data_IF_468005390252
#
_entry.id   IF_468005390252
#
_cell.length_a   1.000
_cell.length_b   1.000
_cell.length_c   1.000
_cell.angle_alpha   90.00
_cell.angle_beta   90.00
_cell.angle_gamma   90.00
#
_symmetry.space_group_name_H-M   'P 1'
#
loop_
_entity.id
_entity.type
_entity.pdbx_description
1 polymer ?
#
# COMPACT_ATOMS: atom_id res chain seq x y z
N UNK A 1 -47.66 40.68 17.89
CA UNK A 1 -45.99 40.57 17.73
C UNK A 1 -45.43 39.75 18.41
N UNK A 2 -44.82 38.44 17.59
CA UNK A 2 -44.22 37.52 18.07
C UNK A 2 -43.00 38.31 18.25
N UNK A 3 -41.88 38.25 18.68
CA UNK A 3 -40.86 38.73 18.90
C UNK A 3 -40.07 37.20 19.54
N UNK A 4 -40.11 36.68 18.17
CA UNK A 4 -38.84 35.51 17.94
C UNK A 4 -37.54 35.46 18.56
N UNK A 5 -37.07 35.96 19.31
CA UNK A 5 -35.90 35.71 19.67
C UNK A 5 -35.21 34.58 19.02
N UNK A 6 -34.07 34.61 18.35
CA UNK A 6 -33.56 33.66 17.63
C UNK A 6 -32.34 32.90 18.44
N UNK A 7 -32.61 32.48 19.19
CA UNK A 7 -31.37 31.95 20.52
C UNK A 7 -30.52 30.87 19.80
N UNK A 8 -29.09 30.73 19.33
CA UNK A 8 -28.04 30.09 19.17
C UNK A 8 -28.20 28.71 20.40
N UNK A 9 -28.21 27.39 20.02
CA UNK A 9 -27.65 26.57 20.26
C UNK A 9 -26.54 26.48 21.40
N UNK A 10 -26.67 26.22 22.68
CA UNK A 10 -25.39 26.34 23.43
C UNK A 10 -24.42 24.68 22.49
N UNK A 11 -23.58 24.90 22.00
CA UNK A 11 -22.66 23.67 21.81
C UNK A 11 -21.64 23.01 23.15
N UNK A 12 -21.48 22.01 23.25
CA UNK A 12 -21.21 21.08 24.27
C UNK A 12 -20.32 20.30 24.30
N UNK A 13 -19.66 21.03 23.25
CA UNK A 13 -18.28 19.91 22.44
C UNK A 13 -17.32 19.56 23.29
N UNK A 14 -16.92 17.97 23.31
CA UNK A 14 -15.18 18.86 23.90
C UNK A 14 -14.13 19.39 23.30
N UNK A 15 -13.11 19.84 24.36
CA UNK A 15 -12.38 20.55 23.32
C UNK A 15 -11.38 19.84 22.49
N UNK A 16 -10.55 20.20 21.92
CA UNK A 16 -9.31 19.73 20.65
C UNK A 16 -8.56 19.25 22.11
N UNK A 17 -7.85 17.87 22.17
CA UNK A 17 -7.00 17.07 22.35
C UNK A 17 -5.75 17.66 22.38
N UNK A 18 -5.74 18.20 20.96
CA UNK A 18 -3.96 18.37 20.52
C UNK A 18 -3.87 19.83 21.23
N UNK A 19 -4.92 21.17 21.61
CA UNK A 19 -4.97 22.27 21.64
C UNK A 19 -4.48 22.69 20.57
N UNK A 20 -3.18 23.53 20.80
CA UNK A 20 -2.03 24.45 19.57
C UNK A 20 -1.01 23.48 19.93
N UNK A 21 -0.60 22.54 20.31
CA UNK A 21 0.35 21.39 20.23
C UNK A 21 1.10 21.10 19.32
N UNK A 22 0.41 20.95 17.71
CA UNK A 22 1.05 21.35 16.19
C UNK A 22 0.95 22.36 15.87
N UNK A 23 0.79 23.53 16.24
CA UNK A 23 0.82 24.49 15.82
C UNK A 23 2.19 25.38 15.89
N UNK A 24 3.13 24.95 16.37
CA UNK A 24 4.63 24.99 16.41
C UNK A 24 5.50 23.99 16.21
N UNK A 25 5.51 24.60 14.49
CA UNK A 25 6.28 23.42 13.97
C UNK A 25 7.46 23.83 13.67
N UNK A 26 8.87 23.50 14.35
CA UNK A 26 10.15 23.78 14.21
C UNK A 26 10.24 22.87 13.06
N UNK A 27 10.79 22.87 11.81
CA UNK A 27 11.75 22.44 10.85
C UNK A 27 12.80 21.39 11.21
N UNK A 28 13.79 21.84 12.10
CA UNK A 28 14.73 21.68 12.73
C UNK A 28 15.41 20.14 13.26
N UNK A 29 13.90 19.69 13.56
CA UNK A 29 14.00 18.32 13.80
C UNK A 29 13.39 17.44 12.98
N UNK A 30 13.33 17.63 11.74
CA UNK A 30 13.31 16.89 10.98
C UNK A 30 13.94 16.81 9.62
N UNK A 31 15.14 17.24 9.71
CA UNK A 31 16.00 17.58 8.83
C UNK A 31 16.91 16.30 9.26
N UNK A 32 16.61 15.00 7.64
CA UNK A 32 17.44 13.63 8.26
C UNK A 32 19.17 14.61 7.61
N UNK A 33 19.97 13.64 8.54
CA UNK A 33 21.56 13.92 8.17
C UNK A 33 21.87 13.49 7.01
N UNK A 34 22.73 14.11 6.09
CA UNK A 34 23.75 13.45 4.95
C UNK A 34 23.82 11.96 5.03
N UNK A 35 23.93 11.21 6.41
CA UNK A 35 24.37 9.94 5.81
C UNK A 35 23.06 9.46 6.25
N UNK A 36 21.91 9.59 6.86
CA UNK A 36 20.79 9.07 7.07
C UNK A 36 20.00 9.01 5.86
N UNK A 37 20.78 10.31 4.83
CA UNK A 37 19.78 10.17 3.28
C UNK A 37 20.28 9.18 2.72
N UNK A 38 21.80 8.94 2.66
CA UNK A 38 22.86 8.23 1.91
C UNK A 38 22.22 6.69 2.53
N UNK A 39 21.99 6.67 3.55
CA UNK A 39 21.17 4.90 4.10
C UNK A 39 20.06 5.06 3.20
N UNK A 40 19.25 5.41 3.55
CA UNK A 40 17.83 5.48 2.53
C UNK A 40 17.66 5.43 1.72
N UNK A 41 18.98 5.97 0.81
CA UNK A 41 19.32 5.49 -1.10
C UNK A 41 19.34 4.22 -1.44
N UNK A 42 21.01 3.67 -0.28
CA UNK A 42 21.10 2.17 -0.22
C UNK A 42 19.80 1.58 -0.48
N UNK A 43 19.26 2.09 0.99
CA UNK A 43 17.97 0.87 0.95
C UNK A 43 17.11 0.75 0.25
N UNK A 44 16.92 1.81 -0.42
CA UNK A 44 15.83 2.19 -1.65
C UNK A 44 16.42 1.15 -2.62
N UNK A 45 17.59 1.44 -3.11
CA UNK A 45 18.26 0.89 -3.97
C UNK A 45 18.57 -1.12 -3.88
N UNK A 46 18.35 -1.08 -3.14
CA UNK A 46 18.55 -3.06 -2.47
C UNK A 46 17.11 -3.55 -2.49
N UNK A 47 15.98 -2.48 -2.07
CA UNK A 47 14.26 -3.30 -2.15
C UNK A 47 14.26 -3.53 -4.01
N UNK A 48 14.57 -2.09 -4.44
CA UNK A 48 14.45 -2.17 -6.13
C UNK A 48 15.07 -3.73 -6.39
N UNK A 49 16.33 -3.72 -6.11
CA UNK A 49 16.99 -4.98 -6.74
C UNK A 49 16.16 -6.12 -6.45
N UNK A 50 15.67 -6.17 -5.31
CA UNK A 50 14.65 -7.57 -4.53
C UNK A 50 13.60 -7.55 -5.34
N UNK A 51 13.04 -6.54 -5.96
CA UNK A 51 11.89 -6.56 -6.69
C UNK A 51 12.38 -7.14 -8.39
N UNK A 52 13.39 -6.95 -8.96
CA UNK A 52 13.89 -6.99 -9.96
C UNK A 52 14.34 -8.35 -10.17
N UNK A 53 15.21 -9.29 -9.02
CA UNK A 53 15.79 -10.47 -9.08
C UNK A 53 14.85 -11.35 -8.40
N UNK A 54 13.61 -11.07 -7.68
CA UNK A 54 12.71 -11.99 -7.02
C UNK A 54 11.76 -12.63 -8.47
N UNK A 55 11.94 -14.06 -8.58
CA UNK A 55 11.32 -14.30 -10.33
C UNK A 55 9.66 -14.49 -9.88
N UNK A 56 9.51 -13.83 -11.29
CA UNK A 56 7.58 -13.22 -11.32
C UNK A 56 6.82 -14.63 -10.66
N UNK A 57 7.34 -15.89 -10.68
CA UNK A 57 6.62 -16.77 -10.37
C UNK A 57 6.52 -17.15 -8.72
N UNK A 58 7.40 -16.63 -8.33
CA UNK A 58 7.57 -17.05 -7.11
C UNK A 58 6.63 -16.55 -5.80
N UNK A 59 6.13 -17.01 -4.81
CA UNK A 59 5.58 -16.51 -3.63
C UNK A 59 6.12 -15.57 -2.98
N UNK A 60 7.22 -15.97 -3.06
CA UNK A 60 8.37 -14.87 -2.29
C UNK A 60 7.97 -13.24 -2.86
N UNK A 61 7.96 -13.38 -4.09
CA UNK A 61 7.60 -11.72 -5.24
C UNK A 61 6.19 -11.20 -4.43
N UNK A 62 5.24 -11.95 -4.39
CA UNK A 62 3.76 -11.53 -3.74
C UNK A 62 3.91 -11.13 -2.21
N UNK A 63 4.77 -12.26 -1.82
CA UNK A 63 4.88 -11.47 0.00
C UNK A 63 5.74 -10.37 0.25
N UNK A 64 6.97 -9.85 -0.88
CA UNK A 64 7.69 -9.09 -1.09
C UNK A 64 6.72 -8.01 -1.37
N UNK A 65 5.45 -7.66 -2.53
CA UNK A 65 5.08 -6.23 -2.89
C UNK A 65 4.11 -6.40 -1.62
N UNK A 66 3.44 -7.57 -1.00
CA UNK A 66 2.36 -6.77 -0.17
C UNK A 66 2.83 -5.89 1.28
N UNK A 67 4.48 -6.62 1.44
CA UNK A 67 5.14 -6.21 2.72
C UNK A 67 4.98 -4.42 2.65
N UNK A 68 5.65 -4.00 1.06
CA UNK A 68 6.13 -2.80 0.82
C UNK A 68 5.05 -2.13 1.13
N UNK A 69 3.89 -2.36 0.29
CA UNK A 69 2.56 -1.79 0.33
C UNK A 69 1.90 -1.98 2.04
N UNK A 70 2.24 -2.72 3.11
CA UNK A 70 1.78 -2.58 4.78
C UNK A 70 2.58 -1.28 5.08
N UNK A 71 3.68 -1.24 4.68
CA UNK A 71 4.69 -0.08 5.29
C UNK A 71 4.47 0.91 4.95
N UNK A 72 3.84 0.85 4.13
CA UNK A 72 3.36 2.07 3.49
C UNK A 72 4.46 3.34 2.34
N UNK A 73 5.43 2.10 1.79
CA UNK A 73 6.60 2.80 1.47
C UNK A 73 6.50 2.55 -0.40
N UNK A 74 5.74 2.06 -0.61
CA UNK A 74 5.12 1.76 -1.89
C UNK A 74 5.42 2.32 -3.04
N UNK A 75 5.07 3.62 -2.64
CA UNK A 75 4.88 4.91 -3.66
C UNK A 75 6.62 4.97 -4.14
N UNK A 76 7.32 4.69 -3.80
CA UNK A 76 8.63 4.56 -4.17
C UNK A 76 9.21 3.54 -5.54
N UNK A 77 8.41 2.45 -5.46
CA UNK A 77 8.78 0.90 -5.93
C UNK A 77 7.55 1.30 -7.27
N UNK A 78 6.48 1.84 -7.68
CA UNK A 78 5.49 1.96 -8.45
C UNK A 78 5.69 1.18 -9.41
N UNK A 79 6.50 1.32 -10.02
CA UNK A 79 6.59 1.23 -11.26
C UNK A 79 7.24 -0.63 -11.54
N UNK A 80 8.12 -0.68 -10.65
CA UNK A 80 8.80 -2.20 -10.11
C UNK A 80 7.82 -2.85 -9.61
N UNK A 81 6.77 -2.49 -8.74
CA UNK A 81 5.45 -2.83 -8.26
C UNK A 81 4.17 -3.49 -9.23
N UNK A 82 4.21 -2.57 -10.68
CA UNK A 82 3.24 -2.61 -11.24
C UNK A 82 3.81 -4.07 -12.21
N UNK A 83 5.14 -3.69 -12.80
CA UNK A 83 5.82 -4.89 -13.50
C UNK A 83 5.45 -6.21 -12.88
N UNK A 84 6.25 -6.37 -11.90
CA UNK A 84 6.12 -7.47 -11.16
C UNK A 84 4.69 -8.12 -11.50
N UNK A 85 3.37 -7.66 -10.57
CA UNK A 85 2.69 -8.21 -10.47
C UNK A 85 1.51 -8.58 -12.07
N UNK A 86 1.98 -7.77 -13.18
CA UNK A 86 1.83 -7.95 -14.58
C UNK A 86 2.01 -9.16 -14.95
N UNK A 87 3.56 -9.72 -14.52
CA UNK A 87 4.41 -11.03 -15.08
C UNK A 87 3.64 -12.11 -14.12
N UNK A 88 3.22 -11.85 -13.11
CA UNK A 88 3.06 -12.70 -12.14
C UNK A 88 1.24 -13.33 -12.44
N UNK A 89 0.79 -12.15 -13.07
CA UNK A 89 -0.82 -12.68 -14.14
C UNK A 89 -0.69 -13.25 -15.36
N UNK A 90 0.59 -12.44 -15.85
CA UNK A 90 0.61 -13.39 -17.64
C UNK A 90 1.47 -14.83 -16.93
N UNK A 91 2.06 -15.09 -16.31
CA UNK A 91 2.23 -16.23 -16.31
C UNK A 91 1.09 -16.95 -15.59
N UNK A 92 0.25 -16.97 -15.13
CA UNK A 92 -0.75 -17.36 -14.30
C UNK A 92 -2.14 -17.82 -15.36
N UNK A 93 -2.27 -17.09 -16.88
CA UNK A 93 -2.85 -17.06 -17.65
C UNK A 93 -1.84 -18.10 -18.60
N UNK A 94 -0.57 -18.42 -18.41
CA UNK A 94 -0.01 -19.32 -19.38
C UNK A 94 0.06 -20.84 -18.79
N UNK A 95 0.14 -20.65 -17.28
CA UNK A 95 -0.50 -21.98 -16.30
C UNK A 95 -1.17 -22.23 -16.08
N UNK A 96 -2.30 -22.41 -16.61
CA UNK A 96 -4.38 -22.43 -16.15
C UNK A 96 -4.20 -24.01 -16.32
N UNK A 97 -3.56 -24.54 -17.28
CA UNK A 97 -3.45 -26.09 -17.61
C UNK A 97 -2.81 -27.05 -17.03
N UNK A 98 -1.92 -26.56 -15.63
CA UNK A 98 -1.36 -27.39 -15.01
C UNK A 98 -2.19 -27.44 -13.76
N UNK A 99 -2.95 -28.55 -13.01
CA UNK A 99 -3.14 -28.36 -11.84
C UNK A 99 -2.25 -27.85 -10.79
N UNK A 100 -2.89 -27.16 -10.29
CA UNK A 100 -2.12 -25.64 -9.45
C UNK A 100 -2.76 -26.06 -8.04
N UNK A 101 -1.94 -26.95 -7.16
CA UNK A 101 -2.28 -26.71 -5.59
C UNK A 101 -1.33 -26.02 -5.64
N UNK A 102 -1.81 -24.51 -5.75
CA UNK A 102 -1.70 -23.52 -4.95
C UNK A 102 -1.96 -23.47 -3.65
N UNK A 103 -1.74 -23.23 -2.93
CA UNK A 103 -2.02 -22.83 -1.73
C UNK A 103 -3.22 -21.68 -1.47
N UNK A 104 -4.27 -22.00 -0.53
CA UNK A 104 -5.23 -21.07 -0.51
C UNK A 104 -5.01 -19.06 -0.22
N UNK A 105 -4.05 -19.38 0.63
CA UNK A 105 -3.11 -18.29 0.96
C UNK A 105 -2.62 -17.47 -0.51
N UNK A 106 -1.81 -18.29 -0.91
CA UNK A 106 -1.46 -17.49 -2.20
C UNK A 106 -2.54 -16.96 -3.27
N UNK A 107 -3.31 -17.77 -3.57
CA UNK A 107 -3.91 -17.81 -4.21
C UNK A 107 -5.01 -16.26 -4.00
N UNK A 108 -5.13 -16.19 -2.55
CA UNK A 108 -6.11 -15.02 -2.14
C UNK A 108 -5.23 -13.66 -2.06
N UNK A 109 -3.60 -14.14 -1.52
CA UNK A 109 -2.69 -12.65 -2.15
C UNK A 109 -2.58 -12.21 -3.10
N UNK A 110 -2.72 -13.05 -4.14
CA UNK A 110 -2.67 -12.94 -5.60
C UNK A 110 -3.88 -11.89 -5.94
N UNK A 111 -5.37 -12.93 -5.64
CA UNK A 111 -6.60 -12.02 -5.91
C UNK A 111 -6.82 -10.46 -5.52
N UNK A 112 -5.86 -9.93 -3.94
CA UNK A 112 -6.36 -9.26 -3.29
C UNK A 112 -5.05 -7.92 -4.24
N UNK A 113 -3.97 -8.56 -4.92
CA UNK A 113 -3.21 -7.74 -4.92
C UNK A 113 -3.92 -7.00 -6.61
N UNK A 114 -4.13 -7.93 -7.29
CA UNK A 114 -4.37 -7.64 -8.86
C UNK A 114 -5.93 -6.71 -8.79
N UNK A 115 -6.57 -7.17 -7.69
CA UNK A 115 -7.98 -6.65 -7.45
C UNK A 115 -7.25 -4.75 -7.18
N UNK A 116 -6.30 -4.59 -6.25
CA UNK A 116 -5.76 -3.08 -5.59
C UNK A 116 -5.41 -2.14 -6.97
N UNK A 117 -4.53 -2.85 -7.88
CA UNK A 117 -3.98 -2.51 -9.21
C UNK A 117 -4.76 -1.92 -10.20
N UNK A 118 -6.46 -1.94 -9.67
CA UNK A 118 -7.11 -2.01 -11.26
C UNK A 118 -7.27 -2.39 -12.70
N UNK A 119 -6.45 -3.40 -12.59
CA UNK A 119 -6.91 -4.77 -13.67
C UNK A 119 -8.28 -5.20 -13.05
N UNK A 120 -8.95 -5.36 -14.06
CA UNK A 120 -10.39 -5.54 -13.93
C UNK A 120 -10.41 -7.06 -14.10
N UNK A 121 -10.13 -8.32 -12.80
CA UNK A 121 -10.45 -9.22 -13.11
C UNK A 121 -11.65 -9.59 -13.17
N UNK A 122 -11.92 -10.75 -13.76
CA UNK A 122 -13.14 -11.13 -13.94
C UNK A 122 -13.67 -11.85 -12.39
N UNK A 123 -15.30 -11.02 -11.94
CA UNK A 123 -15.41 -12.09 -11.25
C UNK A 123 -15.94 -13.54 -10.78
N UNK A 124 -15.46 -14.12 -11.59
CA UNK A 124 -15.19 -15.76 -11.69
C UNK A 124 -15.01 -16.10 -10.74
N UNK A 125 -13.71 -16.04 -10.28
CA UNK A 125 -12.93 -17.29 -9.38
C UNK A 125 -13.29 -16.90 -8.13
N UNK A 126 -14.53 -16.75 -7.55
CA UNK A 126 -14.50 -16.87 -6.37
C UNK A 126 -16.27 -17.33 -6.25
N UNK A 127 -16.23 -18.62 -6.71
CA UNK A 127 -17.44 -18.94 -5.96
C UNK A 127 -17.35 -20.58 -5.88
N UNK A 128 -16.79 -21.43 -5.54
CA UNK A 128 -17.12 -22.31 -4.21
C UNK A 128 -17.30 -22.60 -3.36
#
# INVERSE_FOLDING_TARGET
>A
MVDTTITRPLANYHSSIWGDYFLSYTPQLTEISSEEKLELEELKEKVRQMLVETPDNSTQGLVLIDTIQRLGVAYHFVNEIKISIQNIFDESEQNKNKDNDDDLCVVALRFRLVRRQRHCMSSGIVFI
#
